data_IF_240263398255
#
_entry.id   IF_240263398255
#
_cell.length_a   1.000
_cell.length_b   1.000
_cell.length_c   1.000
_cell.angle_alpha   90.00
_cell.angle_beta   90.00
_cell.angle_gamma   90.00
#
_symmetry.space_group_name_H-M   'P 1'
#
loop_
_entity.id
_entity.type
_entity.pdbx_description
1 polymer ?
#
# COMPACT_ATOMS: atom_id res chain seq x y z
N UNK A 1 12.42 23.92 -54.72
CA UNK A 1 12.71 23.83 -53.54
C UNK A 1 12.09 23.13 -52.69
N UNK A 2 10.64 23.23 -52.27
CA UNK A 2 9.53 22.46 -50.95
C UNK A 2 9.44 21.00 -51.34
N UNK A 3 9.88 20.44 -51.74
CA UNK A 3 9.93 18.74 -51.64
C UNK A 3 11.19 18.63 -51.10
N UNK A 4 12.55 18.94 -51.13
CA UNK A 4 13.23 18.58 -50.07
C UNK A 4 13.22 18.83 -48.82
N UNK A 5 12.44 19.61 -48.59
CA UNK A 5 12.69 20.03 -47.16
C UNK A 5 11.62 19.36 -45.97
N UNK A 6 10.94 18.65 -46.70
CA UNK A 6 9.50 17.35 -46.25
C UNK A 6 10.00 16.11 -46.29
N UNK A 7 11.32 15.74 -47.10
CA UNK A 7 12.13 14.34 -47.01
C UNK A 7 12.58 14.42 -45.64
N UNK A 8 13.46 16.30 -45.55
CA UNK A 8 14.35 16.00 -44.59
C UNK A 8 13.47 16.16 -42.68
N UNK A 9 12.64 16.63 -42.63
CA UNK A 9 11.59 16.64 -41.45
C UNK A 9 11.24 15.49 -41.53
N UNK A 10 10.76 14.65 -42.37
CA UNK A 10 10.72 13.21 -41.91
C UNK A 10 11.37 12.02 -41.72
N UNK A 11 12.28 12.26 -42.08
CA UNK A 11 13.41 11.07 -41.81
C UNK A 11 14.20 12.19 -40.30
N UNK A 12 13.93 13.17 -39.58
CA UNK A 12 14.11 13.44 -38.72
C UNK A 12 13.42 12.89 -37.67
N UNK A 13 11.99 13.03 -37.79
CA UNK A 13 10.75 12.71 -37.11
C UNK A 13 11.05 10.93 -36.64
N UNK A 14 11.20 9.89 -38.00
CA UNK A 14 11.49 8.87 -37.92
C UNK A 14 12.74 8.51 -36.78
N UNK A 15 14.26 8.93 -37.13
CA UNK A 15 14.97 8.81 -36.10
C UNK A 15 15.12 9.54 -34.68
N UNK A 16 14.11 10.64 -34.84
CA UNK A 16 13.63 10.88 -33.25
C UNK A 16 12.84 9.15 -32.19
N UNK A 17 12.03 8.77 -33.21
CA UNK A 17 11.39 7.98 -32.76
C UNK A 17 11.86 6.74 -32.71
N UNK A 18 12.88 6.26 -33.16
CA UNK A 18 14.12 5.28 -32.89
C UNK A 18 14.55 5.45 -31.55
N UNK A 19 14.66 6.32 -30.79
CA UNK A 19 15.56 6.41 -29.74
C UNK A 19 15.30 6.30 -28.50
N UNK A 20 13.63 6.10 -28.47
CA UNK A 20 13.13 6.04 -27.18
C UNK A 20 12.72 4.47 -26.98
N UNK A 21 12.88 3.05 -27.56
CA UNK A 21 12.82 2.26 -27.23
C UNK A 21 14.20 1.34 -26.55
N UNK A 22 15.15 1.75 -26.20
CA UNK A 22 15.51 0.84 -25.38
C UNK A 22 14.98 0.32 -23.81
N UNK A 23 14.24 -0.79 -24.14
CA UNK A 23 13.73 -1.87 -22.94
C UNK A 23 14.62 -1.50 -21.96
N UNK A 24 14.43 -0.28 -20.94
CA UNK A 24 15.02 -0.55 -20.46
C UNK A 24 15.25 -1.89 -18.91
N UNK A 25 16.06 -2.90 -19.34
CA UNK A 25 16.20 -4.07 -18.66
C UNK A 25 16.07 -3.63 -17.02
N UNK A 26 14.87 -4.36 -16.11
CA UNK A 26 15.08 -4.23 -14.77
C UNK A 26 15.99 -5.38 -14.42
N UNK A 27 16.58 -6.22 -14.91
CA UNK A 27 16.92 -7.67 -14.33
C UNK A 27 17.79 -6.92 -13.45
N UNK A 28 17.97 -7.66 -12.60
CA UNK A 28 19.02 -7.56 -11.38
C UNK A 28 18.72 -6.65 -10.40
N UNK A 29 17.95 -5.78 -10.80
CA UNK A 29 17.21 -4.45 -10.03
C UNK A 29 16.50 -5.04 -8.72
N UNK A 30 16.57 -4.02 -7.77
CA UNK A 30 15.17 -4.64 -6.48
C UNK A 30 15.12 -2.80 -6.12
N UNK A 31 14.08 -3.06 -5.58
CA UNK A 31 13.35 -1.69 -5.01
C UNK A 31 13.01 -1.95 -3.77
N UNK A 32 12.36 -0.77 -2.83
CA UNK A 32 12.16 -0.99 -1.59
C UNK A 32 11.61 0.10 -0.73
N UNK A 33 10.17 -0.25 -0.45
CA UNK A 33 10.09 0.19 1.29
C UNK A 33 9.59 -0.01 2.46
N UNK A 34 10.51 0.54 3.30
CA UNK A 34 10.30 0.10 4.60
C UNK A 34 9.07 0.34 5.32
N UNK A 35 8.37 1.37 5.24
CA UNK A 35 6.93 0.93 5.39
C UNK A 35 5.64 1.70 4.70
N UNK A 36 5.38 0.83 3.97
CA UNK A 36 4.11 1.55 2.93
C UNK A 36 2.92 1.90 3.80
N UNK A 37 2.91 1.26 4.86
CA UNK A 37 1.32 1.63 5.81
C UNK A 37 1.59 2.61 6.40
N UNK A 38 2.82 3.85 6.70
CA UNK A 38 2.68 4.90 7.35
C UNK A 38 2.03 5.88 6.67
N UNK A 39 2.57 6.14 4.71
CA UNK A 39 1.08 6.79 4.16
C UNK A 39 -0.46 6.62 4.60
N UNK A 40 -0.81 5.02 3.78
CA UNK A 40 -1.89 5.06 4.04
C UNK A 40 -2.69 5.18 5.16
N UNK A 41 -2.13 4.81 6.34
CA UNK A 41 -2.66 5.15 7.55
C UNK A 41 -3.05 6.65 7.98
N UNK A 42 -1.91 7.51 7.49
CA UNK A 42 -1.72 8.86 7.76
C UNK A 42 -3.36 9.45 7.11
N UNK A 43 -3.55 9.06 5.98
CA UNK A 43 -4.91 10.03 4.95
C UNK A 43 -6.26 9.35 5.10
N UNK A 44 -5.95 7.65 5.59
CA UNK A 44 -6.89 7.07 6.31
C UNK A 44 -7.67 7.28 7.75
N UNK A 45 -6.50 8.07 8.38
CA UNK A 45 -7.16 9.11 9.45
C UNK A 45 -7.95 10.84 9.19
N UNK A 46 -7.68 11.29 7.79
CA UNK A 46 -8.02 12.56 7.58
C UNK A 46 -10.14 12.80 7.81
N UNK A 47 -10.57 11.84 8.05
CA UNK A 47 -11.94 11.35 8.30
C UNK A 47 -12.20 11.04 9.19
N UNK A 48 -11.17 10.93 10.33
CA UNK A 48 -11.65 9.72 11.47
C UNK A 48 -12.81 10.57 12.33
N UNK A 49 -12.93 11.64 12.29
CA UNK A 49 -13.72 12.07 13.60
C UNK A 49 -15.22 11.75 12.94
N UNK A 50 -15.35 12.04 11.54
CA UNK A 50 -16.64 12.56 10.90
C UNK A 50 -16.84 10.73 10.96
N UNK A 51 -15.95 9.39 10.77
CA UNK A 51 -16.26 8.32 10.58
C UNK A 51 -16.91 7.70 11.95
N UNK A 52 -15.88 8.54 13.08
CA UNK A 52 -16.46 7.96 14.31
C UNK A 52 -17.89 8.46 15.14
N UNK A 53 -18.34 10.27 14.27
CA UNK A 53 -19.19 10.21 14.74
C UNK A 53 -20.62 9.58 13.87
N UNK A 54 -20.30 9.04 12.69
CA UNK A 54 -21.33 8.22 12.27
C UNK A 54 -21.41 7.43 12.60
N UNK A 55 -20.04 6.24 13.11
CA UNK A 55 -19.78 5.25 13.49
C UNK A 55 -20.99 4.31 15.06
N UNK A 56 -20.86 6.28 16.03
CA UNK A 56 -21.49 6.33 16.92
C UNK A 56 -22.66 6.22 17.20
N UNK A 57 -23.32 7.13 16.23
CA UNK A 57 -24.44 6.95 15.64
C UNK A 57 -25.03 5.58 15.62
N UNK A 58 -24.12 4.42 14.72
CA UNK A 58 -24.63 3.45 14.19
C UNK A 58 -24.90 2.33 15.24
N UNK A 59 -24.02 2.66 16.32
CA UNK A 59 -23.64 1.85 17.35
C UNK A 59 -24.86 1.97 18.46
N UNK A 60 -25.16 3.62 18.94
CA UNK A 60 -26.35 3.97 19.90
C UNK A 60 -28.06 3.43 18.99
N UNK A 61 -27.43 3.61 17.95
CA UNK A 61 -29.20 2.92 16.83
C UNK A 61 -29.34 1.50 17.61
N UNK A 62 -28.35 0.55 16.99
CA UNK A 62 -28.07 -0.65 17.27
C UNK A 62 -28.21 -1.07 18.71
N UNK A 63 -27.89 -0.70 19.70
CA UNK A 63 -27.88 -1.01 20.84
C UNK A 63 -29.39 -0.66 21.70
N UNK A 64 -29.54 0.98 21.26
CA UNK A 64 -31.29 0.94 21.56
C UNK A 64 -32.21 -0.01 21.09
N UNK A 65 -31.72 -0.45 19.28
CA UNK A 65 -32.84 -1.23 18.98
C UNK A 65 -32.37 -3.31 19.83
N UNK A 66 -31.29 -3.17 20.56
CA UNK A 66 -31.43 -4.56 21.12
C UNK A 66 -32.00 -4.22 22.70
N UNK A 67 -31.97 -2.89 22.85
CA UNK A 67 -32.86 -3.55 24.63
C UNK A 67 -34.30 -2.42 24.24
N UNK A 68 -34.65 -2.33 23.10
CA UNK A 68 -36.10 -1.78 23.25
C UNK A 68 -36.12 -0.58 23.71
N UNK A 69 -35.18 0.54 23.95
CA UNK A 69 -35.36 1.99 24.66
C UNK A 69 -34.44 2.15 24.49
N UNK A 70 -34.48 3.90 24.27
CA UNK A 70 -33.55 4.76 24.14
C UNK A 70 -31.93 4.60 25.18
N UNK A 71 -31.07 4.64 25.32
CA UNK A 71 -30.36 4.53 26.06
C UNK A 71 -30.40 5.92 27.04
N UNK A 72 -30.11 5.82 28.12
CA UNK A 72 -29.70 6.96 28.83
C UNK A 72 -28.21 7.05 28.94
N UNK A 73 -28.06 8.45 29.60
CA UNK A 73 -26.55 9.19 29.23
C UNK A 73 -25.66 8.81 29.73
N UNK A 74 -25.98 8.20 31.03
CA UNK A 74 -24.65 7.12 31.67
C UNK A 74 -24.51 6.03 30.42
N UNK A 75 -25.26 5.01 29.96
CA UNK A 75 -24.74 4.64 29.22
C UNK A 75 -24.56 4.99 27.85
N UNK A 76 -24.31 5.99 27.64
CA UNK A 76 -24.04 7.16 25.96
C UNK A 76 -22.90 7.37 26.39
N UNK A 77 -22.52 7.69 27.34
CA UNK A 77 -21.08 7.92 28.15
C UNK A 77 -20.34 7.17 28.11
N UNK A 78 -20.24 5.56 28.52
CA UNK A 78 -19.82 4.33 28.26
C UNK A 78 -19.38 4.27 27.23
N UNK A 79 -20.54 4.54 26.12
CA UNK A 79 -20.11 4.16 25.02
C UNK A 79 -18.93 4.99 24.51
N UNK A 80 -19.39 6.16 24.75
CA UNK A 80 -18.10 7.12 23.75
C UNK A 80 -16.82 6.86 24.96
N UNK A 81 -16.94 6.83 26.15
CA UNK A 81 -15.65 5.54 26.64
C UNK A 81 -14.46 5.02 26.52
N UNK A 82 -15.96 3.90 25.66
CA UNK A 82 -14.77 3.14 24.83
C UNK A 82 -14.37 3.02 23.23
N UNK A 83 -15.08 4.18 23.08
CA UNK A 83 -14.92 4.43 21.36
C UNK A 83 -13.86 4.88 21.29
N UNK A 84 -13.90 6.34 22.60
CA UNK A 84 -12.19 6.85 22.55
C UNK A 84 -11.01 6.32 22.84
N UNK A 85 -11.34 5.43 23.66
CA UNK A 85 -10.11 3.94 24.21
C UNK A 85 -9.76 3.53 23.39
N UNK A 86 -10.43 2.45 22.41
CA UNK A 86 -10.78 1.90 20.75
C UNK A 86 -9.27 2.64 19.69
N UNK A 87 -9.89 3.96 20.11
CA UNK A 87 -9.48 4.84 19.11
C UNK A 87 -7.95 5.31 19.33
N UNK A 88 -7.86 5.64 21.03
CA UNK A 88 -6.40 5.63 21.03
C UNK A 88 -5.67 4.62 21.01
N UNK A 89 -6.07 3.09 21.55
CA UNK A 89 -5.42 1.74 20.69
C UNK A 89 -4.98 1.48 19.32
N UNK A 90 -5.57 2.07 18.75
CA UNK A 90 -5.55 2.21 16.88
C UNK A 90 -4.17 2.88 16.98
N UNK A 91 -4.47 4.22 16.98
CA UNK A 91 -3.51 4.97 17.29
C UNK A 91 -1.75 4.53 17.66
N UNK A 92 -1.92 3.78 18.85
CA UNK A 92 -0.73 3.50 19.10
C UNK A 92 -0.34 2.13 18.33
N UNK A 93 -1.27 1.23 17.99
CA UNK A 93 -1.44 -0.09 16.99
C UNK A 93 -0.62 0.90 15.11
N UNK A 94 -1.28 2.12 15.17
CA UNK A 94 -0.90 2.88 13.80
C UNK A 94 0.95 2.93 13.99
N UNK A 95 1.16 3.20 15.23
CA UNK A 95 2.67 3.74 15.07
C UNK A 95 3.47 2.29 15.24
N UNK A 96 2.88 1.24 15.81
CA UNK A 96 3.94 -0.01 15.84
C UNK A 96 3.23 -0.97 14.73
N UNK A 97 3.05 -0.64 13.49
CA UNK A 97 2.64 -1.69 12.40
C UNK A 97 3.32 -0.92 11.64
N UNK A 98 4.40 -1.71 10.77
CA UNK A 98 4.72 -1.33 9.98
C UNK A 98 4.83 -2.62 8.57
N UNK A 99 4.88 -2.17 7.67
CA UNK A 99 4.81 -3.23 6.53
C UNK A 99 5.78 -2.68 5.13
N UNK A 100 7.25 -3.72 5.13
CA UNK A 100 8.07 -3.48 3.95
C UNK A 100 7.59 -4.04 2.79
N UNK A 101 7.69 -3.45 1.66
CA UNK A 101 7.55 -3.81 0.37
C UNK A 101 8.89 -4.04 -0.45
N UNK A 102 9.14 -5.55 -0.81
CA UNK A 102 10.23 -5.17 -1.72
C UNK A 102 10.09 -5.96 -3.35
N UNK A 103 10.57 -4.99 -4.50
CA UNK A 103 10.16 -5.97 -5.67
C UNK A 103 11.87 -6.26 -5.87
N UNK A 104 12.08 -7.48 -6.58
CA UNK A 104 13.36 -7.84 -7.16
C UNK A 104 12.81 -8.84 -8.45
N UNK A 105 13.65 -7.72 -9.06
CA UNK A 105 13.94 -8.07 -10.75
C UNK A 105 14.73 -9.08 -10.85
N UNK A 106 14.34 -10.52 -10.95
CA UNK A 106 15.54 -11.44 -11.03
C UNK A 106 15.89 -11.67 -12.68
N UNK A 107 15.48 -11.33 -13.49
CA UNK A 107 16.04 -11.78 -14.74
C UNK A 107 15.13 -10.65 -15.19
N UNK A 108 14.76 -11.12 -16.86
CA UNK A 108 13.81 -10.13 -17.95
C UNK A 108 12.58 -10.36 -17.72
N UNK A 109 12.27 -11.31 -16.83
CA UNK A 109 10.87 -12.23 -17.02
C UNK A 109 10.51 -11.91 -15.66
N UNK A 110 11.27 -12.48 -14.88
CA UNK A 110 11.08 -13.37 -13.02
C UNK A 110 10.58 -11.81 -12.42
N UNK A 111 9.87 -11.89 -11.73
CA UNK A 111 9.90 -10.67 -10.64
C UNK A 111 9.21 -11.38 -8.84
N UNK A 112 10.20 -10.94 -7.90
CA UNK A 112 9.49 -11.55 -7.00
C UNK A 112 9.42 -10.78 -5.92
N UNK A 113 7.83 -10.15 -5.60
CA UNK A 113 7.53 -9.59 -4.65
C UNK A 113 7.27 -10.22 -3.21
N UNK A 114 8.34 -9.40 -2.55
CA UNK A 114 8.80 -9.29 -1.22
C UNK A 114 7.97 -8.58 0.01
N UNK A 115 6.99 -9.46 1.30
CA UNK A 115 5.96 -8.33 2.23
C UNK A 115 6.25 -9.08 3.28
N UNK A 116 7.18 -8.17 4.07
CA UNK A 116 7.56 -7.87 5.90
C UNK A 116 6.51 -7.23 6.43
N UNK A 117 5.37 -7.52 7.08
CA UNK A 117 5.01 -7.36 7.83
C UNK A 117 4.72 -7.16 9.62
N UNK A 118 5.07 -6.14 10.33
CA UNK A 118 5.91 -6.22 11.71
C UNK A 118 4.63 -5.50 12.63
N UNK A 119 4.40 -5.95 13.52
CA UNK A 119 3.92 -5.22 14.76
C UNK A 119 5.12 -5.22 16.25
N UNK A 120 4.79 -3.69 16.88
CA UNK A 120 6.06 -3.62 17.84
C UNK A 120 5.70 -4.11 18.94
N UNK A 121 5.94 -5.11 20.09
CA UNK A 121 5.48 -5.81 20.93
C UNK A 121 5.13 -4.25 21.75
N UNK A 122 6.32 -3.77 22.09
CA UNK A 122 5.76 -1.80 22.95
C UNK A 122 4.20 -1.72 22.48
N UNK A 123 4.16 -1.37 21.28
CA UNK A 123 2.74 -0.75 20.71
C UNK A 123 1.83 -1.68 21.14
N UNK A 124 1.89 -3.06 20.90
CA UNK A 124 0.93 -4.06 21.65
C UNK A 124 0.72 -4.04 23.24
N UNK A 125 1.52 -3.65 23.72
CA UNK A 125 1.58 -3.63 25.39
C UNK A 125 0.90 -2.30 25.79
N UNK A 126 1.27 -1.22 25.03
CA UNK A 126 0.67 -0.28 25.52
C UNK A 126 -0.92 0.24 25.03
N UNK A 127 -1.18 -0.51 23.84
CA UNK A 127 -2.28 -0.99 23.26
C UNK A 127 -3.55 -1.90 24.28
N UNK A 128 -2.54 -2.12 25.61
CA UNK A 128 -3.56 -2.83 26.75
C UNK A 128 -3.56 -4.36 26.13
N UNK A 129 -2.78 -5.10 25.03
CA UNK A 129 -3.45 -6.67 24.89
C UNK A 129 -2.30 -7.10 25.36
N UNK A 130 -2.66 -8.21 26.36
CA UNK A 130 -2.20 -9.49 26.98
C UNK A 130 -1.04 -10.18 26.42
N UNK A 131 -0.13 -10.94 27.12
CA UNK A 131 0.71 -11.97 26.74
C UNK A 131 0.34 -12.77 25.38
N UNK A 132 -0.34 -13.47 25.39
CA UNK A 132 -1.01 -14.19 24.71
C UNK A 132 -1.35 -13.92 23.72
N UNK A 133 -2.26 -12.26 23.45
CA UNK A 133 -2.87 -11.76 22.43
C UNK A 133 -2.09 -11.67 21.42
N UNK A 134 -0.62 -10.90 21.92
CA UNK A 134 0.54 -10.50 21.51
C UNK A 134 1.53 -11.53 21.11
N UNK A 135 1.31 -12.30 21.53
CA UNK A 135 1.90 -13.66 20.79
C UNK A 135 1.03 -14.24 19.61
N UNK A 136 -0.17 -14.34 19.51
CA UNK A 136 -1.12 -14.54 18.28
C UNK A 136 -1.33 -13.81 17.54
N UNK A 137 -1.33 -12.52 17.63
CA UNK A 137 -1.52 -11.25 16.69
C UNK A 137 0.37 -11.24 15.88
N UNK A 138 1.36 -11.31 16.47
CA UNK A 138 2.72 -11.72 15.60
C UNK A 138 2.49 -12.96 14.82
N UNK A 139 2.38 -13.67 15.48
CA UNK A 139 2.03 -14.96 14.20
C UNK A 139 1.03 -15.49 13.28
N UNK A 140 0.15 -14.66 13.70
CA UNK A 140 -0.86 -14.21 12.83
C UNK A 140 -0.65 -13.51 11.30
N UNK A 141 0.56 -12.20 11.91
CA UNK A 141 1.40 -11.71 10.97
C UNK A 141 2.46 -12.45 10.11
N UNK A 142 2.58 -13.12 10.67
CA UNK A 142 4.19 -13.95 10.39
C UNK A 142 3.63 -15.13 9.27
N UNK A 143 2.37 -15.47 9.33
CA UNK A 143 1.49 -16.40 8.11
C UNK A 143 1.55 -15.78 7.35
N UNK A 144 1.16 -14.76 6.97
CA UNK A 144 0.65 -14.15 5.96
C UNK A 144 2.26 -14.57 4.67
N UNK A 145 1.32 -14.67 2.96
CA UNK A 145 2.75 -14.86 2.41
C UNK A 145 3.69 -13.96 2.54
N UNK A 146 4.98 -14.25 2.51
CA UNK A 146 6.18 -13.09 2.89
C UNK A 146 6.47 -13.05 1.56
N UNK A 147 6.51 -13.53 0.13
CA UNK A 147 6.86 -13.37 -0.93
C UNK A 147 5.83 -13.86 -2.14
N UNK A 148 5.80 -13.38 -2.87
CA UNK A 148 4.99 -13.84 -4.67
C UNK A 148 6.14 -14.13 -5.25
N UNK A 149 5.51 -14.71 -5.96
CA UNK A 149 6.45 -15.06 -7.89
C UNK A 149 5.52 -14.57 -8.75
N UNK A 150 6.12 -13.62 -10.10
CA UNK A 150 5.18 -13.64 -10.62
C UNK A 150 6.27 -13.68 -12.16
N UNK A 151 5.95 -12.64 -12.93
CA UNK A 151 6.19 -12.17 -14.52
C UNK A 151 6.21 -11.17 -14.62
N UNK A 152 6.87 -10.46 -15.66
CA UNK A 152 6.70 -8.89 -15.47
C UNK A 152 7.07 -8.48 -17.23
N UNK A 153 6.62 -7.80 -17.62
CA UNK A 153 6.80 -7.28 -18.74
C UNK A 153 7.05 -5.42 -18.62
N UNK A 154 7.95 -4.81 -19.31
CA UNK A 154 8.14 -3.44 -19.50
C UNK A 154 7.48 -3.14 -20.66
N UNK A 155 6.64 -2.48 -20.81
CA UNK A 155 6.21 -1.37 -21.96
C UNK A 155 6.29 0.29 -21.56
N UNK A 156 7.16 1.15 -22.08
CA UNK A 156 7.04 2.59 -22.22
C UNK A 156 7.82 2.90 -21.05
N UNK A 157 7.27 3.19 -20.16
CA UNK A 157 7.55 3.58 -18.54
C UNK A 157 6.75 2.21 -17.46
N UNK A 158 6.07 1.84 -17.60
CA UNK A 158 4.79 0.77 -17.50
C UNK A 158 5.50 -0.47 -17.08
N UNK A 159 5.70 -0.54 -15.64
CA UNK A 159 6.03 -2.38 -15.58
C UNK A 159 4.72 -3.15 -15.29
N UNK A 160 4.43 -3.74 -16.21
CA UNK A 160 2.81 -4.75 -16.15
C UNK A 160 3.52 -5.88 -14.83
N UNK A 161 3.18 -6.62 -13.91
CA UNK A 161 3.22 -7.54 -13.38
C UNK A 161 2.01 -8.54 -13.15
N UNK A 162 2.51 -9.69 -13.58
CA UNK A 162 1.39 -10.43 -13.32
C UNK A 162 1.89 -12.04 -12.40
N UNK A 163 1.09 -12.25 -11.16
CA UNK A 163 1.08 -13.42 -10.38
C UNK A 163 0.76 -14.91 -11.27
N UNK A 164 1.21 -16.01 -10.25
CA UNK A 164 0.28 -17.07 -10.92
C UNK A 164 -0.92 -17.51 -11.28
N UNK A 165 -1.81 -16.16 -10.88
CA UNK A 165 -3.11 -16.58 -11.39
C UNK A 165 -3.31 -15.53 -12.07
N UNK A 166 -2.89 -14.95 -12.97
CA UNK A 166 -2.58 -13.88 -13.92
C UNK A 166 -3.62 -12.79 -13.54
N UNK A 167 -2.95 -12.45 -12.12
CA UNK A 167 -3.61 -11.16 -11.77
C UNK A 167 -2.53 -10.01 -12.30
N UNK A 168 -3.27 -9.23 -12.73
CA UNK A 168 -1.75 -7.86 -13.02
C UNK A 168 -2.19 -6.51 -12.39
N UNK A 169 -0.65 -6.67 -11.72
CA UNK A 169 -0.26 -4.85 -11.10
C UNK A 169 0.35 -4.10 -12.07
N UNK A 170 0.36 -3.22 -12.29
CA UNK A 170 1.30 -1.67 -13.29
C UNK A 170 1.72 -0.82 -12.21
N UNK A 171 3.14 -1.23 -12.37
CA UNK A 171 3.79 -0.22 -11.76
C UNK A 171 4.33 0.99 -12.69
N UNK A 172 5.00 2.07 -11.94
CA UNK A 172 5.38 3.43 -12.85
C UNK A 172 7.23 3.17 -12.45
N UNK A 173 8.17 2.83 -13.80
CA UNK A 173 9.49 3.50 -13.44
C UNK A 173 9.60 4.92 -14.02
N UNK A 174 10.54 5.32 -12.88
CA UNK A 174 10.79 7.04 -13.39
C UNK A 174 11.90 6.67 -14.49
N UNK A 175 11.97 8.19 -14.98
CA UNK A 175 13.15 8.18 -16.13
C UNK A 175 14.60 7.88 -15.74
N UNK A 176 15.05 7.72 -14.35
CA UNK A 176 15.90 7.95 -13.91
C UNK A 176 16.27 6.38 -13.53
N UNK A 177 15.33 5.36 -13.74
CA UNK A 177 14.95 4.48 -13.20
C UNK A 177 15.64 3.81 -11.17
N UNK A 178 15.53 5.21 -10.54
CA UNK A 178 15.36 5.24 -9.24
C UNK A 178 14.52 4.85 -8.26
N UNK A 179 13.56 4.97 -9.14
CA UNK A 179 11.62 4.91 -8.42
C UNK A 179 10.93 3.98 -9.16
N UNK A 180 10.25 3.06 -8.16
CA UNK A 180 8.99 2.42 -8.62
C UNK A 180 7.77 2.68 -8.49
N UNK A 181 6.74 3.61 -9.38
CA UNK A 181 5.81 3.92 -8.60
C UNK A 181 4.54 3.38 -8.18
N UNK A 182 3.41 2.18 -7.85
CA UNK A 182 2.71 1.45 -8.21
C UNK A 182 0.99 2.70 -6.76
N UNK A 183 -0.02 1.66 -7.10
CA UNK A 183 -1.36 2.38 -6.80
C UNK A 183 -1.69 1.47 -5.91
N UNK A 184 -1.85 1.78 -4.30
CA UNK A 184 -2.69 0.65 -3.49
C UNK A 184 -4.50 0.57 -4.12
N UNK A 185 -4.80 -0.42 -3.34
CA UNK A 185 -6.46 0.24 -3.18
C UNK A 185 -6.95 1.29 -3.11
N UNK A 186 -7.83 1.49 -3.83
CA UNK A 186 -8.16 2.89 -3.83
C UNK A 186 -7.63 3.87 -4.35
N UNK A 187 -6.48 3.18 -5.34
CA UNK A 187 -5.83 4.86 -6.07
C UNK A 187 -4.29 5.33 -5.39
N UNK A 188 -4.13 5.31 -4.37
CA UNK A 188 -3.38 5.68 -3.65
C UNK A 188 -2.04 5.18 -3.83
N UNK A 189 -0.83 6.31 -4.24
CA UNK A 189 0.50 5.55 -4.65
C UNK A 189 1.16 5.32 -3.82
N UNK A 190 2.35 4.82 -3.86
CA UNK A 190 3.22 4.50 -2.59
C UNK A 190 4.56 4.34 -3.88
N UNK A 191 5.91 5.06 -3.46
CA UNK A 191 6.90 4.93 -4.21
C UNK A 191 7.58 3.72 -3.24
N UNK A 192 8.52 2.95 -3.95
CA UNK A 192 9.49 2.55 -3.88
C UNK A 192 10.84 2.82 -4.48
N UNK A 193 11.79 3.03 -3.42
CA UNK A 193 12.97 3.26 -4.07
C UNK A 193 14.20 2.54 -4.39
N UNK A 194 15.29 2.45 -5.44
CA UNK A 194 16.08 1.51 -6.04
C UNK A 194 16.98 1.27 -5.05
N UNK A 195 17.58 0.12 -4.36
CA UNK A 195 18.19 -0.04 -3.27
C UNK A 195 19.30 -0.86 -4.12
N UNK A 196 19.49 -1.65 -5.08
CA UNK A 196 20.26 -2.22 -6.06
C UNK A 196 20.01 -2.48 -7.30
#
# INVERSE_FOLDING_TARGET
MRRQLFGLLVVLLLTASVAISAQTSLAGRTYHHPNVLAGMMNEATKDVDKKVAEARGKFIAKAEKKKGRKLTDEEVAKLDAEIKKKLADMEILKKGLKMAITVEFKDDKNVVLKQDTKVSDDALKAAGYGWLKRKAMKAALAIAPSSQKGTYIVKDNMVIMADKDNEKDTMFISQDGKYLTGQLEKGKPFKLTRVK
#
